data_IF_227983077030
#
_entry.id   IF_227983077030
#
_cell.length_a   1.000
_cell.length_b   1.000
_cell.length_c   1.000
_cell.angle_alpha   90.00
_cell.angle_beta   90.00
_cell.angle_gamma   90.00
#
_symmetry.space_group_name_H-M   'P 1'
#
loop_
_entity.id
_entity.type
_entity.pdbx_description
1 polymer ?
#
# COMPACT_ATOMS: atom_id res chain seq x y z
N UNK A 1 -9.65 -4.48 -8.92
CA UNK A 1 -9.38 -3.77 -8.15
C UNK A 1 -9.02 -4.20 -7.17
N UNK A 2 -7.76 -3.30 -5.86
CA UNK A 2 -7.18 -3.74 -5.23
C UNK A 2 -7.34 -2.74 -3.88
N UNK A 3 -7.90 -3.42 -2.84
CA UNK A 3 -8.63 -3.03 -1.83
C UNK A 3 -7.94 -3.11 0.14
N UNK A 4 -7.99 -2.37 0.78
CA UNK A 4 -7.70 -3.28 2.38
C UNK A 4 -8.36 -4.30 2.63
N UNK A 5 -7.69 -5.13 3.11
CA UNK A 5 -8.82 -6.68 3.66
C UNK A 5 -8.38 -6.57 5.05
N UNK A 6 -7.62 -6.23 5.74
CA UNK A 6 -7.28 -6.59 7.64
C UNK A 6 -7.36 -5.29 8.10
N UNK A 7 -8.44 -5.13 9.30
CA UNK A 7 -8.54 -4.11 10.40
C UNK A 7 -7.14 -3.78 10.39
N UNK A 8 -6.54 -2.97 10.37
CA UNK A 8 -5.65 -2.04 11.08
C UNK A 8 -5.47 -0.95 11.01
N UNK A 9 -5.16 -0.56 12.01
CA UNK A 9 -4.72 0.86 12.54
C UNK A 9 -3.19 1.95 12.01
N UNK A 10 -3.81 2.65 11.33
CA UNK A 10 -2.16 3.29 10.91
C UNK A 10 -2.10 4.57 11.49
N UNK A 11 -1.04 4.79 12.02
CA UNK A 11 -0.31 5.89 12.80
C UNK A 11 1.19 6.21 12.26
N UNK A 12 1.13 7.32 12.07
CA UNK A 12 2.58 8.17 11.44
C UNK A 12 3.27 8.57 12.57
N UNK A 13 4.52 7.89 12.14
CA UNK A 13 5.87 8.22 13.68
C UNK A 13 6.99 8.83 12.67
N UNK A 14 7.15 9.82 12.35
CA UNK A 14 7.81 10.30 11.96
C UNK A 14 7.65 10.52 10.53
N UNK A 15 8.90 9.56 9.62
CA UNK A 15 8.55 9.60 8.14
C UNK A 15 8.02 8.40 7.67
N UNK A 16 6.77 7.59 8.85
CA UNK A 16 6.94 6.28 8.89
C UNK A 16 5.52 6.09 8.89
N UNK A 17 4.49 5.70 8.35
CA UNK A 17 3.29 5.12 8.47
C UNK A 17 3.29 3.49 9.31
N UNK A 18 3.31 3.33 10.40
CA UNK A 18 3.11 2.16 11.42
C UNK A 18 1.81 1.52 11.07
N UNK A 19 1.55 0.74 10.40
CA UNK A 19 0.14 0.03 10.53
C UNK A 19 -0.03 -1.41 12.04
N UNK A 20 -0.90 -1.65 12.82
CA UNK A 20 -1.48 -2.42 13.62
C UNK A 20 -2.43 -3.19 13.20
N UNK A 21 -2.15 -4.46 12.97
CA UNK A 21 -2.60 -5.86 13.07
C UNK A 21 -3.78 -5.80 14.08
N UNK A 22 -4.98 -5.62 14.19
CA UNK A 22 -5.37 -5.61 15.72
C UNK A 22 -5.62 -7.19 15.87
N UNK A 23 -5.68 -8.05 14.56
CA UNK A 23 -6.23 -9.88 15.02
C UNK A 23 -5.22 -10.33 15.30
N UNK A 24 -3.82 -9.84 14.56
CA UNK A 24 -2.72 -11.15 14.38
C UNK A 24 -2.03 -10.03 15.69
N UNK A 25 -2.16 -9.01 16.03
CA UNK A 25 -1.09 -8.83 17.16
C UNK A 25 0.13 -8.34 16.49
N UNK A 26 0.39 -7.86 15.04
CA UNK A 26 1.66 -7.65 14.90
C UNK A 26 1.43 -6.35 14.03
N UNK A 27 2.59 -5.45 13.91
CA UNK A 27 3.15 -4.32 13.38
C UNK A 27 3.39 -4.24 12.37
N UNK A 28 3.50 -3.54 11.34
CA UNK A 28 4.34 -2.93 10.05
C UNK A 28 4.19 -1.63 9.93
N UNK A 29 5.90 -1.53 9.65
CA UNK A 29 6.10 0.07 9.27
C UNK A 29 6.63 0.14 7.72
N UNK A 30 5.47 1.04 7.02
CA UNK A 30 5.99 1.58 5.67
C UNK A 30 6.02 3.09 5.78
N UNK A 31 7.09 3.04 4.46
CA UNK A 31 7.46 4.45 4.09
C UNK A 31 7.62 4.91 3.01
N UNK A 32 7.70 5.98 2.15
CA UNK A 32 7.50 6.64 0.71
C UNK A 32 6.51 5.74 -0.15
N UNK A 33 6.86 5.55 -0.89
CA UNK A 33 5.47 4.65 -1.71
C UNK A 33 4.69 3.63 -1.42
N UNK A 34 5.96 2.77 -0.34
CA UNK A 34 4.73 1.64 0.23
C UNK A 34 3.52 2.39 1.03
N UNK A 35 3.59 3.60 1.62
CA UNK A 35 2.66 4.25 2.49
C UNK A 35 1.72 4.65 1.60
N UNK A 36 2.27 5.56 0.93
CA UNK A 36 1.31 6.34 -0.20
C UNK A 36 0.03 4.99 -0.78
N UNK A 37 0.96 3.89 -1.04
CA UNK A 37 -0.30 2.67 -1.64
C UNK A 37 -1.04 2.40 -1.01
N UNK A 38 -0.56 2.21 0.65
CA UNK A 38 -1.55 1.90 1.78
C UNK A 38 -2.72 2.93 2.16
N UNK A 39 -2.14 4.23 2.24
CA UNK A 39 -3.42 5.27 2.14
C UNK A 39 -4.61 4.54 1.03
N UNK A 40 -4.07 4.84 -0.23
CA UNK A 40 -4.50 4.82 -1.43
C UNK A 40 -5.66 3.60 -1.58
N UNK A 41 -5.14 2.42 -1.20
CA UNK A 41 -6.45 1.29 -0.30
C UNK A 41 -7.37 1.77 0.29
N UNK A 42 -7.63 2.79 0.77
CA UNK A 42 -8.81 3.57 1.47
C UNK A 42 -9.84 3.09 0.38
N UNK A 43 -9.74 3.15 -0.65
CA UNK A 43 -11.57 3.19 -1.77
C UNK A 43 -10.54 2.43 -2.52
N UNK A 44 -11.40 1.11 -3.29
CA UNK A 44 -10.92 0.32 -4.33
C UNK A 44 -10.16 1.12 -5.44
N UNK A 45 -9.11 0.40 -5.50
CA UNK A 45 -7.99 1.04 -6.89
C UNK A 45 -7.54 -0.45 -7.36
N UNK A 46 -7.14 0.54 -8.78
CA UNK A 46 -7.04 -0.10 -9.97
C UNK A 46 -5.22 -0.23 -9.40
N UNK A 47 -4.69 -1.14 -9.77
CA UNK A 47 -3.15 -1.11 -9.77
C UNK A 47 -2.38 0.17 -10.95
N UNK A 48 -3.09 0.28 -11.98
CA UNK A 48 -2.94 1.52 -13.05
C UNK A 48 -3.06 2.88 -11.97
N UNK A 49 -4.54 3.11 -11.55
CA UNK A 49 -4.52 4.01 -10.72
C UNK A 49 -3.32 4.23 -10.05
N UNK A 50 -2.82 3.18 -8.84
CA UNK A 50 -1.44 3.53 -8.20
C UNK A 50 -0.30 4.16 -8.63
N UNK A 51 -0.32 3.36 -9.81
CA UNK A 51 1.07 4.08 -10.66
C UNK A 51 1.49 5.56 -11.04
N UNK A 52 -0.14 5.60 -11.60
CA UNK A 52 -0.49 6.86 -11.86
C UNK A 52 -0.17 7.96 -10.42
N UNK A 53 -0.84 7.51 -9.39
CA UNK A 53 -0.85 8.53 -7.98
C UNK A 53 0.88 8.91 -8.07
N UNK A 54 1.76 7.81 -7.90
CA UNK A 54 2.85 7.77 -7.87
C UNK A 54 3.54 8.41 -8.97
N UNK A 55 3.47 8.23 -10.28
CA UNK A 55 4.39 9.09 -10.96
C UNK A 55 4.31 10.49 -10.68
N UNK A 56 3.01 11.12 -10.52
CA UNK A 56 2.32 12.45 -9.82
C UNK A 56 3.23 12.79 -8.91
N UNK A 57 3.53 12.12 -7.98
CA UNK A 57 4.04 12.22 -6.50
C UNK A 57 5.46 11.96 -6.85
N UNK A 58 5.97 10.85 -7.38
CA UNK A 58 7.57 10.69 -7.43
C UNK A 58 7.94 10.84 -8.80
N UNK A 59 9.10 11.01 -9.17
CA UNK A 59 9.81 11.52 -10.29
C UNK A 59 10.34 10.09 -10.72
N UNK A 60 9.79 9.38 -11.32
CA UNK A 60 9.91 7.95 -11.59
C UNK A 60 9.04 7.70 -12.53
N UNK A 61 9.83 6.76 -13.28
CA UNK A 61 8.84 6.33 -14.84
C UNK A 61 7.59 5.34 -14.70
N UNK A 62 6.84 5.32 -15.58
CA UNK A 62 5.60 4.54 -15.15
C UNK A 62 6.32 2.89 -15.15
N UNK A 63 7.05 2.67 -15.84
CA UNK A 63 8.05 1.06 -15.75
C UNK A 63 8.41 0.58 -14.20
N UNK A 64 9.46 1.84 -14.24
CA UNK A 64 10.10 1.63 -12.42
C UNK A 64 8.82 1.56 -11.59
N UNK A 65 7.66 2.65 -11.51
CA UNK A 65 6.78 2.48 -10.66
C UNK A 65 6.18 1.08 -10.95
N UNK A 66 5.78 0.60 -11.61
CA UNK A 66 4.88 -0.42 -11.96
C UNK A 66 5.26 -1.43 -11.27
N UNK A 67 6.32 -1.52 -10.96
CA UNK A 67 7.35 -2.77 -10.60
C UNK A 67 7.00 -2.91 -9.44
N UNK A 68 7.30 -1.59 -8.67
CA UNK A 68 7.26 -0.73 -7.15
C UNK A 68 5.76 -1.24 -6.80
N UNK A 69 4.90 -0.65 -7.28
CA UNK A 69 3.88 -1.33 -7.03
C UNK A 69 3.39 -2.67 -6.74
N UNK A 70 3.56 -3.35 -8.09
CA UNK A 70 3.80 -4.55 -7.64
C UNK A 70 4.10 -5.52 -6.50
N UNK A 71 5.20 -5.33 -6.22
CA UNK A 71 6.16 -5.58 -5.54
C UNK A 71 5.07 -5.68 -4.17
N UNK A 72 4.65 -4.29 -3.75
CA UNK A 72 4.34 -3.48 -2.50
C UNK A 72 2.81 -4.38 -2.08
N UNK A 73 2.15 -4.35 -3.37
CA UNK A 73 0.83 -5.31 -3.34
C UNK A 73 1.29 -6.28 -3.10
N UNK A 74 2.00 -6.76 -3.52
CA UNK A 74 2.36 -8.82 -3.33
C UNK A 74 3.00 -9.01 -1.60
N UNK A 75 3.28 -8.16 -1.35
CA UNK A 75 4.06 -7.79 0.26
C UNK A 75 2.70 -7.77 0.93
N UNK A 76 1.85 -6.63 0.96
CA UNK A 76 0.61 -6.34 1.62
C UNK A 76 -0.29 -7.57 1.42
N UNK A 77 -0.64 -8.22 0.57
CA UNK A 77 -1.34 -9.46 0.26
C UNK A 77 -0.69 -11.04 0.85
N UNK A 78 0.47 -11.17 0.96
CA UNK A 78 1.03 -11.89 1.46
C UNK A 78 0.85 -11.98 3.04
N UNK A 79 0.77 -10.24 4.02
CA UNK A 79 0.30 -10.64 4.81
C UNK A 79 -0.62 -10.51 5.57
N UNK A 80 -1.46 -10.64 4.44
CA UNK A 80 -2.97 -10.29 4.43
C UNK A 80 -3.48 -8.88 4.75
N UNK A 81 -2.86 -7.86 4.61
CA UNK A 81 -3.35 -6.30 4.69
C UNK A 81 -4.02 -6.16 3.28
N UNK A 82 -3.98 -6.61 2.17
CA UNK A 82 -4.77 -6.07 0.93
C UNK A 82 -4.90 -7.33 0.65
N UNK A 83 -5.98 -7.11 -0.39
CA UNK A 83 -6.24 -7.77 -1.73
C UNK A 83 -6.91 -7.66 -2.71
N UNK A 84 -7.31 -8.22 -3.51
CA UNK A 84 -7.45 -8.13 -5.32
C UNK A 84 -8.84 -8.63 -5.34
N UNK A 85 -9.52 -7.27 -5.19
CA UNK A 85 -11.09 -7.35 -5.26
C UNK A 85 -11.76 -7.96 -6.93
N UNK A 86 -12.65 -8.76 -7.70
CA UNK A 86 -12.46 -9.14 -8.64
C UNK A 86 -12.95 -8.42 -9.80
#
# INVERSE_FOLDING_TARGET
MWTRDAECVGTEVEDALVLLDLDGGSYFALNGPAADIWEALAEPVTQAQLVDRLVAKYRVTPEQCAVSVTRVLDELAGKGLARQAG
#
